data_IF_929844570991
#
_entry.id   IF_929844570991
#
_cell.length_a   1.000
_cell.length_b   1.000
_cell.length_c   1.000
_cell.angle_alpha   90.00
_cell.angle_beta   90.00
_cell.angle_gamma   90.00
#
_symmetry.space_group_name_H-M   'P 1'
#
loop_
_entity.id
_entity.type
_entity.pdbx_description
1 polymer ?
#
# COMPACT_ATOMS: atom_id res chain seq x y z
N UNK A 1 -71.94 32.95 -3.45
CA UNK A 1 -71.34 32.49 -4.98
C UNK A 1 -69.95 32.47 -4.74
N UNK A 2 -69.57 31.54 -5.50
CA UNK A 2 -69.22 30.25 -6.90
C UNK A 2 -68.44 29.81 -6.45
N UNK A 3 -68.74 27.89 -6.34
CA UNK A 3 -67.63 27.19 -6.71
C UNK A 3 -66.94 27.11 -7.64
N UNK A 4 -65.75 27.01 -8.75
CA UNK A 4 -65.31 26.49 -9.83
C UNK A 4 -65.29 25.34 -10.56
N UNK A 5 -65.75 24.56 -11.25
CA UNK A 5 -65.51 23.55 -11.67
C UNK A 5 -65.15 23.12 -12.99
N UNK A 6 -64.33 22.31 -13.10
CA UNK A 6 -63.40 21.73 -14.53
C UNK A 6 -64.61 21.00 -14.98
N UNK A 7 -64.78 21.19 -16.50
CA UNK A 7 -65.48 20.38 -17.12
C UNK A 7 -64.55 20.52 -18.73
N UNK A 8 -64.46 19.20 -19.39
CA UNK A 8 -63.49 19.29 -20.76
C UNK A 8 -64.88 19.55 -21.67
N UNK A 9 -64.40 19.21 -22.85
CA UNK A 9 -65.24 19.42 -24.27
C UNK A 9 -64.88 17.94 -24.95
N UNK A 10 -66.05 16.86 -25.24
CA UNK A 10 -66.24 15.73 -25.85
C UNK A 10 -66.14 15.92 -27.29
N UNK A 11 -65.36 14.81 -28.67
CA UNK A 11 -65.49 15.06 -29.77
C UNK A 11 -66.95 15.40 -30.78
N UNK A 12 -66.36 15.43 -31.76
CA UNK A 12 -67.42 15.34 -32.96
C UNK A 12 -67.23 15.50 -34.11
N UNK A 13 -67.53 14.26 -35.19
CA UNK A 13 -67.36 13.79 -36.64
C UNK A 13 -66.40 13.06 -36.92
N UNK A 14 -66.91 11.77 -37.08
CA UNK A 14 -66.09 10.71 -38.46
C UNK A 14 -67.01 11.19 -39.89
N UNK A 15 -65.78 11.26 -41.47
CA UNK A 15 -65.86 10.62 -42.36
C UNK A 15 -65.10 11.39 -43.12
N UNK A 16 -64.56 10.29 -44.22
CA UNK A 16 -64.14 10.32 -45.73
C UNK A 16 -62.62 9.37 -45.57
N UNK A 17 -62.66 8.11 -46.25
CA UNK A 17 -61.92 7.73 -46.84
C UNK A 17 -60.69 7.64 -47.32
N UNK A 18 -59.49 7.28 -47.45
CA UNK A 18 -58.68 7.06 -48.35
C UNK A 18 -57.90 5.88 -48.19
N UNK A 19 -57.56 4.95 -49.09
CA UNK A 19 -57.21 3.39 -49.56
C UNK A 19 -55.76 3.20 -49.28
N UNK A 20 -56.01 2.41 -48.40
CA UNK A 20 -54.44 1.36 -48.31
C UNK A 20 -53.19 1.90 -49.48
N UNK A 21 -52.33 1.82 -48.96
CA UNK A 21 -51.15 1.63 -49.41
C UNK A 21 -50.23 0.77 -48.54
N UNK A 22 -49.71 -0.38 -48.77
CA UNK A 22 -49.16 -1.34 -47.71
C UNK A 22 -47.74 -1.27 -48.28
N UNK A 23 -46.74 -0.22 -47.53
CA UNK A 23 -45.68 -0.22 -48.01
C UNK A 23 -44.73 -1.41 -46.67
N UNK A 24 -44.21 -2.18 -46.70
CA UNK A 24 -43.53 -2.30 -45.84
C UNK A 24 -42.52 -1.88 -45.42
N UNK A 25 -42.37 -1.23 -43.97
CA UNK A 25 -41.23 -0.46 -43.88
C UNK A 25 -40.39 -1.59 -43.29
N UNK A 26 -38.88 -2.13 -44.29
CA UNK A 26 -37.89 -2.80 -43.61
C UNK A 26 -37.59 -1.83 -42.16
N UNK A 27 -37.29 -2.29 -41.35
CA UNK A 27 -36.50 -1.67 -40.30
C UNK A 27 -34.75 -1.87 -40.60
N UNK A 28 -34.40 -0.84 -41.26
CA UNK A 28 -32.47 -0.88 -41.59
C UNK A 28 -32.36 -0.57 -40.04
N UNK A 29 -32.21 -1.90 -39.28
CA UNK A 29 -31.20 -1.37 -38.08
C UNK A 29 -30.25 -0.66 -38.32
N UNK A 30 -30.01 0.62 -36.90
CA UNK A 30 -29.15 1.41 -37.24
C UNK A 30 -27.81 0.69 -36.95
N UNK A 31 -26.66 0.80 -37.45
CA UNK A 31 -25.70 -0.03 -36.66
C UNK A 31 -25.56 -0.16 -35.80
N UNK A 32 -24.94 -1.03 -35.05
CA UNK A 32 -24.59 -1.28 -33.74
C UNK A 32 -23.24 -0.25 -33.78
N UNK A 33 -23.07 0.69 -33.21
CA UNK A 33 -22.11 0.98 -32.93
C UNK A 33 -21.25 0.37 -31.82
N UNK A 34 -20.30 -0.57 -32.47
CA UNK A 34 -19.13 -1.32 -31.89
C UNK A 34 -18.14 -0.14 -31.24
N UNK A 35 -18.42 -0.27 -29.68
CA UNK A 35 -17.44 0.46 -28.97
C UNK A 35 -16.12 -0.38 -28.63
N UNK A 36 -15.08 -0.41 -29.56
CA UNK A 36 -13.64 -1.12 -29.66
C UNK A 36 -13.97 -0.44 -27.99
N UNK A 37 -13.93 -1.81 -26.89
CA UNK A 37 -12.76 -1.90 -26.48
C UNK A 37 -11.47 -1.79 -26.65
N UNK A 38 -11.00 -0.43 -26.69
CA UNK A 38 -9.68 -0.53 -26.87
C UNK A 38 -8.68 -2.06 -26.46
N UNK A 39 -7.98 -2.45 -27.25
CA UNK A 39 -7.67 -3.56 -26.31
C UNK A 39 -6.37 -2.97 -25.69
N UNK A 40 -6.49 -3.62 -24.25
CA UNK A 40 -5.48 -3.31 -23.37
C UNK A 40 -4.49 -3.44 -23.67
N UNK A 41 -3.26 -2.39 -24.00
CA UNK A 41 -2.08 -2.17 -24.40
C UNK A 41 -1.40 -2.90 -23.50
N UNK A 42 -0.70 -4.55 -23.39
CA UNK A 42 -0.05 -5.35 -22.24
C UNK A 42 1.26 -3.53 -22.63
N UNK A 43 1.74 -3.35 -21.56
CA UNK A 43 2.82 -2.00 -21.81
C UNK A 43 4.14 -3.13 -22.14
N UNK A 44 5.45 -2.77 -22.22
CA UNK A 44 6.66 -3.41 -22.62
C UNK A 44 6.72 -4.22 -21.55
N UNK A 45 6.53 -4.07 -20.28
CA UNK A 45 6.65 -4.56 -19.02
C UNK A 45 5.93 -5.44 -18.51
N UNK A 46 4.75 -5.59 -18.53
CA UNK A 46 3.88 -6.53 -17.98
C UNK A 46 3.98 -7.62 -17.90
N UNK A 47 4.98 -8.19 -18.37
CA UNK A 47 5.18 -9.89 -18.05
C UNK A 47 6.22 -9.96 -16.65
N UNK A 48 6.66 -9.00 -16.87
CA UNK A 48 8.26 -8.54 -15.76
C UNK A 48 7.32 -8.08 -14.24
N UNK A 49 6.19 -7.20 -14.19
CA UNK A 49 5.93 -6.34 -13.86
C UNK A 49 5.37 -7.54 -12.39
N UNK A 50 4.50 -8.20 -13.66
CA UNK A 50 3.45 -9.79 -12.94
C UNK A 50 4.46 -10.74 -11.95
N UNK A 51 5.85 -11.05 -12.81
CA UNK A 51 6.99 -11.44 -12.10
C UNK A 51 7.30 -11.17 -11.09
N UNK A 52 7.96 -10.14 -10.85
CA UNK A 52 8.55 -9.29 -9.95
C UNK A 52 6.97 -9.15 -9.02
N UNK A 53 6.30 -8.92 -8.61
CA UNK A 53 4.78 -8.62 -8.13
C UNK A 53 4.83 -10.36 -7.36
N UNK A 54 4.63 -10.74 -8.09
CA UNK A 54 4.64 -12.55 -7.58
C UNK A 54 5.83 -12.97 -6.47
N UNK A 55 6.97 -12.45 -7.56
CA UNK A 55 8.39 -12.83 -6.58
C UNK A 55 8.20 -12.60 -5.30
N UNK A 56 7.98 -11.03 -5.13
CA UNK A 56 8.01 -10.14 -3.94
C UNK A 56 7.18 -10.79 -2.78
N UNK A 57 6.04 -10.94 -3.40
CA UNK A 57 4.93 -11.90 -2.75
C UNK A 57 5.01 -12.95 -2.51
N UNK A 58 6.21 -14.22 -2.34
CA UNK A 58 6.19 -15.12 -2.18
C UNK A 58 6.01 -15.46 -0.86
N UNK A 59 6.33 -17.02 -0.64
CA UNK A 59 5.97 -17.67 0.46
C UNK A 59 7.04 -17.55 1.54
N UNK A 60 6.72 -17.25 2.84
CA UNK A 60 7.77 -17.12 3.51
C UNK A 60 8.41 -15.72 3.79
N UNK A 61 8.16 -15.02 2.47
CA UNK A 61 8.72 -13.59 2.35
C UNK A 61 8.26 -12.15 2.49
N UNK A 62 8.71 -11.31 3.31
CA UNK A 62 8.17 -9.69 3.08
C UNK A 62 9.13 -8.93 2.80
N UNK A 63 9.01 -7.40 2.95
CA UNK A 63 9.58 -6.43 2.77
C UNK A 63 10.47 -5.69 3.61
N UNK A 64 11.57 -5.54 3.74
CA UNK A 64 11.84 -4.66 4.61
C UNK A 64 11.58 -3.38 4.29
N UNK A 65 11.36 -2.41 4.40
CA UNK A 65 10.93 -1.13 4.58
C UNK A 65 12.13 -0.07 5.03
N UNK A 66 13.19 0.21 4.38
CA UNK A 66 14.17 1.16 5.28
C UNK A 66 14.46 2.50 4.34
N UNK A 67 12.69 2.70 4.10
CA UNK A 67 12.96 4.54 2.92
C UNK A 67 12.55 5.36 4.56
N UNK A 68 13.30 5.63 5.01
CA UNK A 68 13.66 6.43 5.74
C UNK A 68 14.44 7.24 6.05
N UNK A 69 14.40 8.88 5.92
CA UNK A 69 15.56 9.78 6.19
C UNK A 69 16.42 9.38 7.64
N UNK A 70 15.55 9.66 8.33
CA UNK A 70 16.26 9.72 9.80
C UNK A 70 16.37 8.57 11.30
N UNK A 71 16.07 7.23 10.89
CA UNK A 71 16.02 6.64 11.82
C UNK A 71 16.75 6.20 13.12
N UNK A 72 17.72 6.72 13.09
CA UNK A 72 19.32 6.78 13.82
C UNK A 72 19.05 7.93 14.75
N UNK A 73 17.89 8.53 14.23
CA UNK A 73 17.62 9.82 16.01
C UNK A 73 16.57 9.24 17.10
N UNK A 74 16.23 8.10 16.01
CA UNK A 74 15.58 7.46 17.83
C UNK A 74 16.45 6.78 18.99
N UNK A 75 17.69 6.70 18.38
CA UNK A 75 18.76 6.24 19.52
C UNK A 75 19.93 7.05 20.10
N UNK A 76 19.51 8.51 19.29
CA UNK A 76 20.23 9.69 20.27
C UNK A 76 21.01 9.74 19.12
N UNK A 77 21.87 9.61 18.18
CA UNK A 77 23.04 9.71 17.60
C UNK A 77 22.63 11.16 16.11
N UNK A 78 23.00 11.25 16.15
CA UNK A 78 23.13 12.55 15.09
C UNK A 78 22.78 12.14 13.41
N UNK A 79 22.20 12.95 12.56
CA UNK A 79 21.64 12.30 11.35
C UNK A 79 22.55 13.02 10.23
N UNK A 80 23.54 11.93 10.24
CA UNK A 80 24.74 11.66 9.22
C UNK A 80 24.42 10.86 8.51
N UNK A 81 25.23 11.81 7.17
CA UNK A 81 25.40 10.30 5.73
C UNK A 81 25.89 9.52 6.40
N UNK A 82 27.27 9.43 7.01
CA UNK A 82 27.84 8.02 7.82
C UNK A 82 26.97 7.55 8.58
N UNK A 83 26.24 8.03 9.41
CA UNK A 83 25.56 6.89 10.60
C UNK A 83 24.40 6.24 9.14
N UNK A 84 23.92 7.60 8.84
CA UNK A 84 22.68 6.09 7.84
C UNK A 84 23.35 5.66 6.92
N UNK A 85 24.43 5.48 5.91
CA UNK A 85 24.96 4.36 5.37
C UNK A 85 25.55 3.20 6.64
N UNK A 86 26.21 3.81 7.38
CA UNK A 86 26.46 2.69 8.48
C UNK A 86 25.28 1.65 8.92
N UNK A 87 23.96 2.19 9.05
CA UNK A 87 22.82 1.67 9.91
C UNK A 87 22.09 0.66 8.22
N UNK A 88 22.22 1.00 7.14
CA UNK A 88 22.16 0.74 5.76
C UNK A 88 23.26 -0.82 5.39
N UNK A 89 24.00 -0.61 5.92
CA UNK A 89 25.31 -1.54 5.33
C UNK A 89 25.23 -2.53 6.51
N UNK A 90 24.34 -2.51 7.56
CA UNK A 90 23.98 -3.44 8.97
C UNK A 90 23.02 -4.33 8.33
N UNK A 91 21.75 -3.59 7.95
CA UNK A 91 21.07 -4.46 7.54
C UNK A 91 20.97 -5.24 6.17
N UNK A 92 21.52 -4.44 5.23
CA UNK A 92 21.77 -4.90 3.66
C UNK A 92 22.79 -5.68 3.57
N UNK A 93 23.82 -6.09 4.78
CA UNK A 93 24.57 -7.02 4.52
C UNK A 93 24.86 -8.28 5.25
N UNK A 94 23.25 -7.88 6.57
CA UNK A 94 22.91 -9.16 7.29
C UNK A 94 23.18 -10.76 6.50
N UNK A 95 23.99 -11.86 6.76
CA UNK A 95 24.33 -13.47 5.78
C UNK A 95 21.93 -13.21 5.97
N UNK A 96 21.98 -14.50 5.09
CA UNK A 96 20.45 -15.08 5.30
C UNK A 96 19.42 -14.22 5.33
N UNK A 97 19.44 -13.14 5.63
CA UNK A 97 18.31 -12.41 5.53
C UNK A 97 16.99 -12.63 4.24
N UNK A 98 17.95 -13.18 2.76
CA UNK A 98 17.05 -13.51 2.28
C UNK A 98 16.23 -14.82 1.93
N UNK A 99 16.71 -15.60 3.34
CA UNK A 99 15.45 -16.28 3.66
C UNK A 99 14.14 -16.39 3.90
N UNK A 100 14.36 -14.74 4.39
CA UNK A 100 12.48 -13.76 5.04
C UNK A 100 12.53 -12.63 4.34
N UNK A 101 12.97 -11.82 3.89
CA UNK A 101 12.84 -10.81 3.04
C UNK A 101 12.91 -10.80 1.55
N UNK A 102 12.07 -10.60 0.69
CA UNK A 102 11.82 -10.97 -0.61
C UNK A 102 12.07 -9.64 -1.40
N UNK A 103 12.21 -8.39 -0.79
CA UNK A 103 12.32 -6.83 -1.32
C UNK A 103 12.52 -5.79 -0.51
N UNK A 104 14.10 -4.83 -0.89
CA UNK A 104 13.77 -4.11 0.24
C UNK A 104 13.71 -2.36 -0.10
N UNK A 105 12.60 -2.11 0.33
CA UNK A 105 12.27 -0.18 -0.21
C UNK A 105 13.26 0.68 0.43
N UNK A 106 14.33 1.34 -0.66
CA UNK A 106 15.04 2.21 0.07
C UNK A 106 14.96 3.91 -0.39
N UNK A 107 15.77 4.49 0.66
CA UNK A 107 15.44 5.68 0.24
C UNK A 107 16.26 6.22 -1.07
N UNK A 108 16.15 7.41 -1.87
CA UNK A 108 17.21 7.48 -3.06
C UNK A 108 18.76 7.49 -2.77
N UNK A 109 18.78 8.02 -1.34
CA UNK A 109 20.30 8.46 -0.90
C UNK A 109 20.98 6.84 -1.33
N UNK A 110 20.30 6.05 -0.08
CA UNK A 110 20.78 4.35 -0.35
C UNK A 110 20.18 3.43 -1.54
N UNK A 111 19.71 4.15 -2.59
CA UNK A 111 20.07 3.40 -3.88
C UNK A 111 21.13 3.70 -4.83
N UNK A 112 21.28 4.43 -4.23
CA UNK A 112 23.15 5.26 -5.01
C UNK A 112 24.21 4.89 -4.04
N UNK A 113 23.96 4.76 -2.65
CA UNK A 113 25.71 4.52 -2.09
C UNK A 113 25.96 2.63 -2.29
N UNK A 114 26.32 2.87 -1.56
CA UNK A 114 27.45 1.55 -1.65
C UNK A 114 28.19 1.38 0.22
N UNK A 115 28.28 0.17 0.27
CA UNK A 115 29.20 0.07 1.26
C UNK A 115 30.09 0.41 1.98
N UNK A 116 31.32 0.63 3.22
CA UNK A 116 32.00 1.02 3.01
C UNK A 116 33.56 0.69 2.68
N UNK A 117 32.99 -0.94 1.89
CA UNK A 117 33.90 -1.52 1.46
C UNK A 117 34.05 -1.26 -0.27
N UNK A 118 32.58 -0.23 -1.05
CA UNK A 118 32.69 0.14 -2.29
C UNK A 118 31.72 -0.80 -2.90
N UNK A 119 31.18 -1.93 -2.31
CA UNK A 119 29.97 -2.72 -3.36
C UNK A 119 28.76 -1.79 -2.65
N UNK A 120 27.98 -1.62 -3.91
CA UNK A 120 26.60 -0.70 -3.78
C UNK A 120 26.03 -1.89 -3.26
N UNK A 121 24.93 -1.15 -2.76
CA UNK A 121 23.77 -1.83 -1.76
C UNK A 121 22.92 -2.26 -2.22
N UNK A 122 22.66 -2.17 -4.04
CA UNK A 122 21.07 -3.13 -4.85
C UNK A 122 22.52 -4.07 -5.02
N UNK A 123 23.67 -4.42 -4.81
CA UNK A 123 24.36 -5.80 -5.24
C UNK A 123 24.53 -6.69 -4.03
N UNK A 124 24.25 -6.02 -2.90
CA UNK A 124 24.25 -6.87 -1.40
C UNK A 124 22.95 -7.59 -1.41
N UNK A 125 21.74 -6.84 -1.91
CA UNK A 125 20.73 -7.14 -1.78
C UNK A 125 19.79 -8.37 -3.19
N UNK A 126 20.76 -8.02 -4.26
CA UNK A 126 20.89 -9.22 -5.13
C UNK A 126 21.56 -10.31 -4.84
N UNK A 127 22.86 -10.31 -4.23
CA UNK A 127 23.53 -11.79 -3.68
C UNK A 127 22.58 -12.10 -2.56
N UNK A 128 21.79 -11.76 -1.93
CA UNK A 128 21.32 -12.34 -0.50
C UNK A 128 19.46 -12.60 -1.49
N UNK A 129 19.43 -12.51 -3.45
CA UNK A 129 17.93 -12.64 -4.03
C UNK A 129 17.09 -11.45 -3.39
N UNK A 130 17.58 -10.07 -2.58
CA UNK A 130 16.40 -9.75 -2.35
C UNK A 130 16.20 -8.26 -3.07
N UNK A 131 15.28 -7.70 -3.75
CA UNK A 131 14.81 -7.30 -4.17
C UNK A 131 14.70 -5.92 -4.30
N UNK A 132 15.51 -5.02 -4.89
CA UNK A 132 15.47 -3.82 -4.32
C UNK A 132 13.94 -3.30 -4.81
N UNK A 133 13.77 -1.96 -4.07
CA UNK A 133 12.68 -1.22 -4.48
C UNK A 133 13.07 0.42 -3.87
N UNK A 134 12.13 1.29 -4.27
CA UNK A 134 12.65 2.76 -4.25
C UNK A 134 11.32 3.93 -3.72
N UNK A 135 11.35 4.44 -2.40
CA UNK A 135 10.35 5.69 -2.45
C UNK A 135 10.37 6.65 -3.30
N UNK A 136 9.23 6.66 -4.21
CA UNK A 136 9.03 7.70 -4.91
C UNK A 136 8.50 9.12 -5.01
N UNK A 137 7.46 8.42 -3.87
CA UNK A 137 7.12 10.09 -3.32
C UNK A 137 7.73 11.42 -2.76
N UNK A 138 7.32 12.68 -2.72
CA UNK A 138 8.16 13.75 -2.12
C UNK A 138 7.65 14.19 -0.83
N UNK A 139 6.47 13.10 -0.28
CA UNK A 139 6.04 13.21 1.08
C UNK A 139 4.63 13.84 1.10
N UNK A 140 4.34 14.31 2.18
CA UNK A 140 2.70 15.12 2.65
C UNK A 140 2.85 16.56 2.36
N UNK A 141 1.69 17.28 1.96
CA UNK A 141 1.71 18.59 2.59
C UNK A 141 0.36 19.13 2.60
N UNK A 142 -0.38 20.20 3.30
CA UNK A 142 -1.76 20.24 3.90
C UNK A 142 -2.81 20.29 2.36
N UNK A 143 -3.61 19.74 2.59
CA UNK A 143 -4.80 19.85 1.90
C UNK A 143 -5.13 21.17 1.80
N UNK A 144 -5.35 22.13 1.14
CA UNK A 144 -5.85 23.28 0.91
C UNK A 144 -7.33 22.84 0.55
N UNK A 145 -7.99 23.76 1.70
CA UNK A 145 -9.38 24.10 2.04
C UNK A 145 -10.09 22.52 3.02
N UNK A 146 -9.27 21.52 3.25
CA UNK A 146 -9.92 20.57 4.08
C UNK A 146 -9.51 20.60 5.85
N UNK A 147 -9.82 19.86 6.75
CA UNK A 147 -9.78 19.81 8.18
C UNK A 147 -8.55 19.36 8.68
N UNK A 148 -7.08 20.42 8.04
CA UNK A 148 -5.81 19.80 8.07
C UNK A 148 -5.96 18.33 7.94
N UNK A 149 -6.17 18.23 6.62
CA UNK A 149 -5.73 16.48 5.74
C UNK A 149 -4.61 17.12 4.92
N UNK A 150 -4.32 15.48 4.54
CA UNK A 150 -3.16 16.38 4.02
C UNK A 150 -3.35 15.45 2.23
N UNK A 151 -2.22 15.88 1.32
CA UNK A 151 -2.11 15.03 0.26
C UNK A 151 -0.40 14.78 -0.30
N UNK A 152 -0.36 14.13 -1.23
CA UNK A 152 1.01 13.93 -1.01
C UNK A 152 1.70 14.21 -2.43
N UNK A 153 2.69 14.79 -2.96
CA UNK A 153 3.76 15.16 -3.71
C UNK A 153 4.05 14.10 -4.50
N UNK A 154 4.85 14.69 -5.59
CA UNK A 154 5.97 13.95 -6.47
C UNK A 154 5.75 13.37 -7.98
N UNK A 155 4.49 13.33 -8.64
CA UNK A 155 3.67 12.99 -10.05
C UNK A 155 5.13 14.09 -10.51
N UNK A 156 5.30 15.33 -10.39
CA UNK A 156 6.23 15.95 -11.61
C UNK A 156 7.53 15.59 -11.62
N UNK A 157 7.95 14.95 -12.91
CA UNK A 157 9.08 14.36 -13.47
C UNK A 157 9.71 13.05 -12.96
N UNK A 158 8.35 12.05 -12.11
CA UNK A 158 8.34 10.98 -11.99
C UNK A 158 8.32 10.08 -12.78
N UNK A 159 8.18 9.57 -14.14
CA UNK A 159 8.29 9.20 -15.09
C UNK A 159 9.92 9.11 -15.39
N UNK A 160 10.35 10.39 -15.68
CA UNK A 160 12.02 10.24 -15.76
C UNK A 160 13.04 9.45 -15.10
N UNK A 161 12.43 9.81 -13.15
CA UNK A 161 13.07 9.40 -11.93
C UNK A 161 12.70 7.88 -11.86
N UNK A 162 11.28 6.92 -12.39
CA UNK A 162 11.55 5.85 -12.67
C UNK A 162 12.11 5.25 -13.44
N UNK A 163 12.36 5.75 -14.33
CA UNK A 163 13.22 4.93 -15.66
C UNK A 163 14.86 5.16 -15.02
N UNK A 164 15.22 6.04 -14.30
CA UNK A 164 16.62 6.32 -13.73
C UNK A 164 16.64 4.81 -12.65
N UNK A 165 16.08 5.05 -11.68
CA UNK A 165 15.55 4.09 -10.65
C UNK A 165 15.71 2.78 -11.21
N UNK A 166 15.09 2.31 -12.32
CA UNK A 166 15.23 1.08 -12.90
C UNK A 166 15.98 0.10 -13.82
N UNK A 167 17.48 1.48 -13.98
CA UNK A 167 18.10 1.52 -14.46
C UNK A 167 19.21 1.17 -13.61
N UNK A 168 19.01 1.86 -12.26
CA UNK A 168 19.99 1.61 -11.22
C UNK A 168 19.81 0.64 -10.32
N UNK A 169 18.15 -0.43 -10.59
CA UNK A 169 18.39 -1.94 -10.18
C UNK A 169 16.76 -1.84 -9.54
N UNK A 170 16.32 -0.73 -9.30
CA UNK A 170 14.96 -0.83 -8.32
C UNK A 170 14.12 -1.60 -9.60
N UNK A 171 13.32 -2.45 -9.09
CA UNK A 171 12.45 -3.24 -9.46
C UNK A 171 10.50 -3.25 -9.39
N UNK A 172 10.71 -1.93 -7.85
CA UNK A 172 9.44 -1.85 -7.26
C UNK A 172 9.33 -0.48 -6.90
N UNK A 173 8.82 0.18 -7.05
CA UNK A 173 8.25 1.61 -5.92
C UNK A 173 7.43 1.47 -5.43
N UNK A 174 7.70 2.89 -4.16
CA UNK A 174 6.67 2.80 -2.90
C UNK A 174 6.04 4.43 -3.24
N UNK A 175 4.94 4.66 -2.56
CA UNK A 175 4.04 6.20 -2.68
C UNK A 175 3.00 5.78 -1.33
N UNK A 176 3.63 6.23 -0.59
CA UNK A 176 2.78 6.59 0.72
C UNK A 176 1.89 7.91 0.38
N UNK A 177 0.46 7.82 0.71
CA UNK A 177 -0.73 8.97 1.23
C UNK A 177 -1.13 8.55 2.33
N UNK A 178 -2.05 9.42 2.74
CA UNK A 178 -2.37 9.79 4.08
C UNK A 178 -3.94 9.68 4.50
N UNK A 179 -4.88 9.28 4.91
CA UNK A 179 -6.04 9.07 5.08
C UNK A 179 -6.51 9.42 6.52
N UNK A 180 -6.76 10.61 6.99
CA UNK A 180 -7.36 10.92 8.84
C UNK A 180 -8.24 10.90 9.26
N UNK A 181 -8.57 10.11 10.11
CA UNK A 181 -9.77 9.88 10.81
C UNK A 181 -10.61 11.17 11.56
N UNK A 182 -9.34 11.44 12.81
CA UNK A 182 -9.49 12.36 13.42
C UNK A 182 -9.82 13.49 12.61
N UNK A 183 -9.31 13.83 11.70
CA UNK A 183 -9.39 15.34 10.68
C UNK A 183 -10.39 15.05 9.80
N UNK A 184 -11.76 14.13 10.11
CA UNK A 184 -12.83 13.70 9.15
C UNK A 184 -11.91 13.13 7.72
N UNK A 185 -12.02 11.29 7.14
CA UNK A 185 -12.12 11.62 5.70
C UNK A 185 -12.88 12.40 4.53
N UNK A 186 -12.49 13.43 4.45
CA UNK A 186 -13.08 14.11 3.45
C UNK A 186 -13.71 13.45 2.31
N UNK A 187 -14.47 13.67 1.49
CA UNK A 187 -14.44 13.17 0.31
C UNK A 187 -13.58 13.90 -0.77
N UNK A 188 -13.04 14.65 -0.60
CA UNK A 188 -11.60 15.39 -1.00
C UNK A 188 -10.64 14.73 -0.55
N UNK A 189 -10.24 14.69 0.55
CA UNK A 189 -9.04 13.96 0.74
C UNK A 189 -9.10 12.51 0.33
N UNK A 190 -9.84 11.67 0.65
CA UNK A 190 -9.74 10.56 0.06
C UNK A 190 -10.11 10.37 -1.35
N UNK A 191 -10.54 11.18 -2.25
CA UNK A 191 -10.25 10.77 -3.82
C UNK A 191 -9.01 11.95 -4.31
N UNK A 192 -8.29 13.08 -3.67
CA UNK A 192 -7.38 12.74 -4.07
C UNK A 192 -5.68 11.96 -3.61
N UNK A 193 -5.95 11.35 -2.29
CA UNK A 193 -5.19 10.06 -2.00
C UNK A 193 -5.21 9.34 -3.19
N UNK A 194 -6.79 8.57 -3.63
CA UNK A 194 -6.84 7.95 -5.14
C UNK A 194 -6.19 8.02 -5.83
N UNK A 195 -6.81 9.21 -6.58
CA UNK A 195 -6.27 9.97 -7.99
C UNK A 195 -4.72 9.81 -8.27
N UNK A 196 -4.21 10.44 -6.95
CA UNK A 196 -2.90 10.74 -6.62
C UNK A 196 -2.07 8.89 -6.38
N UNK A 197 -2.44 8.06 -6.14
CA UNK A 197 -1.79 6.95 -6.46
C UNK A 197 -2.04 5.81 -7.46
N UNK A 198 -3.06 6.24 -8.11
CA UNK A 198 -3.58 5.63 -9.49
C UNK A 198 -2.78 6.39 -10.22
N UNK A 199 -2.57 7.63 -10.29
CA UNK A 199 -1.52 8.11 -11.19
C UNK A 199 -0.05 8.04 -11.38
N UNK A 200 0.41 7.88 -10.03
CA UNK A 200 1.58 7.03 -9.77
C UNK A 200 1.87 5.63 -10.17
N UNK A 201 1.07 4.49 -9.91
CA UNK A 201 0.67 3.58 -10.25
C UNK A 201 1.11 3.12 -11.90
N UNK A 202 0.20 4.08 -12.52
CA UNK A 202 -0.15 4.09 -14.19
C UNK A 202 1.56 4.45 -14.51
N UNK A 203 2.50 5.59 -13.99
CA UNK A 203 3.23 6.09 -14.15
C UNK A 203 4.48 5.04 -13.72
N UNK A 204 4.31 4.25 -12.83
CA UNK A 204 5.50 3.24 -12.18
C UNK A 204 5.45 2.16 -13.67
N UNK A 205 4.16 1.81 -13.77
CA UNK A 205 4.14 0.25 -14.79
C UNK A 205 4.64 0.75 -15.62
N UNK A 206 4.63 1.77 -16.34
CA UNK A 206 5.11 2.13 -17.61
C UNK A 206 6.43 2.38 -18.14
N UNK A 207 7.08 2.44 -16.66
CA UNK A 207 8.51 2.56 -16.29
C UNK A 207 9.11 1.30 -15.78
N UNK A 208 8.12 0.35 -15.54
CA UNK A 208 8.85 -1.09 -15.61
C UNK A 208 8.85 -1.51 -13.91
N UNK A 209 8.66 -0.39 -12.78
CA UNK A 209 8.37 -0.60 -11.65
C UNK A 209 6.87 -1.23 -11.33
N UNK A 210 7.10 -2.04 -10.48
CA UNK A 210 5.66 -2.83 -9.69
C UNK A 210 5.38 -1.55 -8.67
N UNK A 211 3.95 -1.15 -8.60
CA UNK A 211 4.00 0.10 -7.38
C UNK A 211 3.10 -0.46 -6.43
N UNK A 212 3.89 -0.33 -5.42
CA UNK A 212 3.42 -0.64 -3.80
C UNK A 212 2.29 0.63 -3.75
N UNK A 213 0.88 0.36 -3.83
CA UNK A 213 -0.52 1.25 -3.46
C UNK A 213 -0.46 1.43 -2.16
N UNK A 214 0.11 2.42 -1.09
CA UNK A 214 -0.06 2.37 -0.50
C UNK A 214 -1.08 3.98 0.53
N UNK A 215 -2.29 3.63 0.64
CA UNK A 215 -3.12 4.56 1.28
C UNK A 215 -3.30 3.90 2.90
N UNK A 216 -2.24 4.85 3.63
CA UNK A 216 -2.28 4.85 5.06
C UNK A 216 -3.64 5.39 5.70
N UNK A 217 -3.92 4.96 6.09
CA UNK A 217 -5.48 5.32 7.34
C UNK A 217 -4.82 5.42 8.47
N UNK A 218 -4.33 6.74 9.14
CA UNK A 218 -3.89 7.45 10.54
C UNK A 218 -3.96 6.40 11.51
N UNK A 219 -3.52 6.13 12.59
CA UNK A 219 -4.36 4.98 14.03
C UNK A 219 -4.24 6.45 14.88
N UNK A 220 -4.16 7.84 14.56
CA UNK A 220 -4.63 8.91 15.59
C UNK A 220 -5.84 8.89 16.14
N UNK A 221 -6.10 9.07 17.15
CA UNK A 221 -7.88 8.99 17.26
C UNK A 221 -8.08 7.96 18.53
N UNK A 222 -9.27 8.44 19.29
CA UNK A 222 -10.27 7.75 20.02
C UNK A 222 -11.65 7.02 19.70
N UNK A 223 -11.15 6.25 18.17
CA UNK A 223 -12.00 5.65 17.43
C UNK A 223 -12.16 4.30 17.23
N UNK A 224 -13.75 3.24 17.59
CA UNK A 224 -13.72 2.21 17.40
C UNK A 224 -13.19 1.68 16.16
N UNK A 225 -12.85 0.19 16.28
CA UNK A 225 -12.75 -0.32 15.08
C UNK A 225 -13.25 -0.26 13.70
N UNK A 226 -14.87 -0.59 13.98
CA UNK A 226 -15.95 -0.43 13.25
C UNK A 226 -15.57 0.66 12.91
N UNK A 227 -15.25 1.85 13.03
CA UNK A 227 -15.00 3.41 12.27
C UNK A 227 -13.45 3.39 11.43
N UNK A 228 -12.78 2.66 11.65
CA UNK A 228 -11.31 2.34 10.81
C UNK A 228 -11.86 1.38 9.66
N UNK A 229 -12.90 0.05 9.50
CA UNK A 229 -13.61 -0.49 8.73
C UNK A 229 -13.97 0.31 7.65
N UNK A 230 -15.17 1.23 8.56
CA UNK A 230 -16.24 2.16 7.31
C UNK A 230 -14.97 2.88 6.49
N UNK A 231 -14.39 3.71 7.42
CA UNK A 231 -13.65 4.46 6.77
C UNK A 231 -12.13 3.83 5.46
N UNK A 232 -11.77 2.34 5.68
CA UNK A 232 -10.91 1.61 5.29
C UNK A 232 -11.75 1.13 3.85
N UNK A 233 -12.69 0.94 4.04
CA UNK A 233 -13.92 0.42 2.80
C UNK A 233 -13.85 1.61 1.92
N UNK A 234 -14.74 2.88 2.62
CA UNK A 234 -14.33 4.00 1.38
C UNK A 234 -13.15 3.87 0.68
N UNK A 235 -12.13 4.25 1.27
CA UNK A 235 -10.61 4.55 0.68
C UNK A 235 -10.34 3.57 -0.45
N UNK A 236 -10.58 2.26 -0.33
CA UNK A 236 -10.11 1.50 -0.95
C UNK A 236 -10.80 1.28 -1.88
N UNK A 237 -11.94 1.33 -1.82
CA UNK A 237 -13.45 1.39 -3.29
C UNK A 237 -12.81 2.60 -3.80
N UNK A 238 -12.83 3.78 -3.63
CA UNK A 238 -11.92 5.27 -4.47
C UNK A 238 -11.02 4.56 -5.31
N UNK A 239 -9.59 4.25 -4.59
CA UNK A 239 -8.25 3.65 -4.75
C UNK A 239 -8.24 2.79 -6.05
N UNK A 240 -9.52 1.63 -5.91
CA UNK A 240 -9.39 0.58 -6.55
C UNK A 240 -10.45 1.13 -8.40
N UNK A 241 -11.28 1.82 -8.23
CA UNK A 241 -12.13 2.68 -9.10
C UNK A 241 -11.16 3.52 -9.36
N UNK A 242 -9.85 4.56 -9.42
CA UNK A 242 -9.19 5.61 -9.83
C UNK A 242 -7.86 4.12 -10.64
N UNK A 243 -7.42 3.36 -9.62
CA UNK A 243 -6.38 2.42 -10.36
C UNK A 243 -7.21 1.47 -11.76
N UNK A 244 -8.45 1.32 -11.47
CA UNK A 244 -9.01 1.16 -12.99
C UNK A 244 -9.35 2.31 -14.13
N UNK A 245 -9.56 3.21 -13.99
CA UNK A 245 -9.66 4.45 -14.52
C UNK A 245 -8.50 5.10 -15.35
N UNK A 246 -7.37 4.78 -14.25
CA UNK A 246 -5.42 4.81 -14.92
C UNK A 246 -5.56 3.89 -15.91
N UNK A 247 -6.24 2.84 -15.97
CA UNK A 247 -5.79 1.43 -16.65
C UNK A 247 -4.27 0.60 -15.92
N UNK A 248 -4.31 0.47 -14.74
CA UNK A 248 -3.46 -0.17 -14.21
C UNK A 248 -3.66 -1.46 -14.04
N UNK A 249 -2.60 -2.00 -14.49
CA UNK A 249 -2.79 -3.78 -14.39
C UNK A 249 -2.81 -4.23 -12.90
N UNK A 250 -3.56 -4.91 -12.38
CA UNK A 250 -3.72 -5.31 -10.61
C UNK A 250 -2.87 -6.37 -10.54
N UNK A 251 -2.54 -7.24 -11.49
CA UNK A 251 -1.42 -8.32 -11.89
C UNK A 251 0.01 -7.60 -11.23
N UNK A 252 0.15 -6.90 -11.66
CA UNK A 252 1.59 -6.19 -11.52
C UNK A 252 1.68 -4.86 -10.29
N UNK A 253 0.81 -4.84 -9.53
CA UNK A 253 0.62 -4.30 -8.26
C UNK A 253 1.18 -4.57 -7.15
N UNK A 254 1.23 -4.14 -5.88
CA UNK A 254 1.22 -4.73 -4.06
C UNK A 254 0.65 -3.41 -3.63
N UNK A 255 -0.20 -3.86 -2.73
CA UNK A 255 -0.92 -3.32 -1.93
C UNK A 255 0.00 -3.00 -0.47
N UNK A 256 0.18 -1.55 0.04
CA UNK A 256 0.36 -1.99 1.45
C UNK A 256 -1.05 -1.15 2.09
N UNK A 257 -1.23 -1.41 2.77
CA UNK A 257 -2.72 -0.86 3.70
C UNK A 257 -2.39 -1.32 5.00
N UNK A 258 -2.83 -0.19 5.76
CA UNK A 258 -2.66 -0.51 7.24
C UNK A 258 -3.59 -1.12 7.60
N UNK A 259 -3.62 -2.16 8.90
CA UNK A 259 -4.28 -3.20 9.29
C UNK A 259 -5.56 -2.59 9.81
N UNK A 260 -6.75 -3.01 10.09
CA UNK A 260 -7.94 -2.66 10.71
C UNK A 260 -7.76 -2.91 12.16
N UNK A 261 -7.55 -1.55 12.77
CA UNK A 261 -7.67 -1.62 14.81
C UNK A 261 -8.52 -0.62 14.79
N UNK A 262 -8.79 -0.35 15.84
CA UNK A 262 -8.98 0.85 16.86
C UNK A 262 -7.83 1.75 16.92
N UNK A 263 -8.22 2.72 16.94
CA UNK A 263 -7.64 4.23 17.18
C UNK A 263 -6.58 4.29 18.36
N UNK A 264 -5.64 4.61 18.56
CA UNK A 264 -4.47 4.49 19.07
C UNK A 264 -4.85 5.22 20.84
N UNK A 265 -5.40 5.82 20.74
CA UNK A 265 -6.13 6.50 21.85
C UNK A 265 -7.40 5.73 22.21
N UNK A 266 -8.01 4.76 22.16
CA UNK A 266 -9.23 4.01 22.23
C UNK A 266 -8.97 3.18 23.14
N UNK A 267 -10.06 3.51 24.37
CA UNK A 267 -9.57 2.38 25.48
C UNK A 267 -9.45 1.30 25.24
N UNK A 268 -10.12 0.34 24.51
CA UNK A 268 -10.61 -1.30 24.29
C UNK A 268 -9.21 -1.49 23.09
N UNK A 269 -8.31 -2.36 23.60
CA UNK A 269 -7.79 -2.62 22.84
C UNK A 269 -8.15 -4.15 21.75
N UNK A 270 -7.80 -4.17 20.28
CA UNK A 270 -8.45 -5.53 19.84
C UNK A 270 -8.03 -6.12 19.91
N UNK A 271 -7.84 -7.64 19.97
CA UNK A 271 -7.20 -8.97 19.70
C UNK A 271 -7.19 -9.13 18.34
N UNK A 272 -5.42 -9.48 18.43
CA UNK A 272 -5.42 -10.49 16.94
C UNK A 272 -6.51 -10.66 16.17
N UNK A 273 -6.99 -11.64 16.51
CA UNK A 273 -8.11 -12.73 16.19
C UNK A 273 -8.84 -11.25 15.74
N UNK A 274 -9.60 -10.74 16.54
CA UNK A 274 -10.27 -9.67 15.76
C UNK A 274 -9.91 -8.32 14.91
N UNK A 275 -8.58 -7.90 14.77
CA UNK A 275 -7.96 -7.28 13.68
C UNK A 275 -8.23 -7.77 12.77
N UNK A 276 -7.65 -9.28 12.66
CA UNK A 276 -7.65 -10.01 11.53
C UNK A 276 -8.77 -10.89 10.75
N UNK A 277 -9.96 -10.50 11.84
CA UNK A 277 -11.42 -10.42 11.11
C UNK A 277 -11.89 -8.97 10.24
N UNK A 278 -11.89 -7.94 10.88
CA UNK A 278 -11.91 -6.87 10.49
C UNK A 278 -10.97 -6.67 9.13
N UNK A 279 -9.76 -6.92 9.63
CA UNK A 279 -9.17 -6.78 8.23
C UNK A 279 -9.08 -7.45 7.12
N UNK A 280 -9.49 -8.45 6.96
CA UNK A 280 -9.41 -9.46 5.81
C UNK A 280 -10.94 -9.24 5.51
N UNK A 281 -12.01 -8.72 6.45
CA UNK A 281 -13.54 -8.16 6.10
C UNK A 281 -12.95 -6.78 5.11
N UNK A 282 -12.72 -6.44 5.19
CA UNK A 282 -12.14 -5.45 4.39
C UNK A 282 -11.66 -5.88 3.12
N UNK A 283 -10.64 -6.24 3.47
CA UNK A 283 -9.83 -7.16 2.18
C UNK A 283 -10.89 -7.64 1.38
N UNK A 284 -11.83 -8.23 1.56
CA UNK A 284 -12.56 -9.17 0.72
C UNK A 284 -13.89 -8.54 0.45
N UNK A 285 -14.31 -7.37 0.91
CA UNK A 285 -15.22 -6.07 0.57
C UNK A 285 -14.74 -5.48 -1.00
N UNK A 286 -13.38 -5.27 -0.71
CA UNK A 286 -12.80 -3.87 -2.02
C UNK A 286 -11.08 -4.80 -2.80
N UNK A 287 -10.82 -5.62 -1.84
CA UNK A 287 -9.58 -6.27 -3.01
C UNK A 287 -9.59 -6.80 -4.14
N UNK A 288 -9.83 -6.47 -5.33
CA UNK A 288 -9.65 -7.81 -6.20
C UNK A 288 -8.80 -9.14 -6.32
N UNK A 289 -8.94 -10.51 -6.21
CA UNK A 289 -7.88 -11.54 -6.55
C UNK A 289 -6.95 -11.17 -7.48
N UNK A 290 -6.83 -10.34 -8.22
CA UNK A 290 -5.98 -10.56 -9.49
C UNK A 290 -4.82 -10.45 -8.65
N UNK A 291 -5.00 -8.92 -7.71
CA UNK A 291 -3.72 -8.50 -7.15
C UNK A 291 -3.12 -9.90 -6.42
N UNK A 292 -1.44 -9.76 -6.56
CA UNK A 292 -0.95 -11.20 -5.89
C UNK A 292 -0.30 -10.98 -4.28
N UNK A 293 -0.46 -9.53 -3.99
CA UNK A 293 -0.05 -9.37 -2.49
C UNK A 293 -0.37 -8.57 -1.60
N UNK A 294 -0.89 -8.59 -0.71
CA UNK A 294 -1.33 -7.68 0.52
C UNK A 294 0.17 -7.24 1.87
N UNK A 295 0.73 -6.80 1.81
CA UNK A 295 2.19 -6.43 2.21
C UNK A 295 1.91 -5.36 3.32
N UNK A 296 1.32 -5.56 4.47
CA UNK A 296 0.79 -4.71 5.48
C UNK A 296 2.01 -3.91 5.97
N UNK A 297 1.82 -2.37 6.34
CA UNK A 297 2.68 -1.64 6.85
C UNK A 297 2.13 -1.84 8.69
N UNK A 298 2.98 -1.65 9.51
CA UNK A 298 3.39 -2.24 11.12
C UNK A 298 2.59 -0.87 11.77
N UNK A 299 2.44 0.30 11.02
CA UNK A 299 1.85 1.41 11.77
C UNK A 299 2.81 1.92 13.36
N UNK A 300 1.96 1.94 13.97
CA UNK A 300 2.39 2.36 15.71
C UNK A 300 2.56 1.21 16.39
N UNK A 301 2.42 0.41 15.51
CA UNK A 301 2.50 -1.18 16.61
C UNK A 301 3.45 -1.24 17.22
N UNK A 302 3.53 -2.08 17.92
CA UNK A 302 5.00 -2.93 18.69
C UNK A 302 5.24 -3.87 17.11
N UNK A 303 6.78 -4.33 17.94
CA UNK A 303 7.12 -5.66 16.87
C UNK A 303 5.97 -6.77 16.80
N UNK A 304 6.39 -6.96 18.19
CA UNK A 304 4.93 -8.09 18.20
C UNK A 304 3.76 -8.15 18.10
N UNK A 305 3.05 -6.91 18.58
CA UNK A 305 1.54 -7.10 18.11
C UNK A 305 1.56 -7.35 16.25
N UNK A 306 2.66 -6.48 15.42
CA UNK A 306 2.66 -6.50 14.21
C UNK A 306 2.65 -7.89 13.54
N UNK A 307 3.79 -9.31 14.24
CA UNK A 307 3.84 -9.67 14.13
C UNK A 307 2.43 -10.87 14.24
N UNK A 308 1.67 -10.58 15.41
CA UNK A 308 0.62 -11.74 15.97
C UNK A 308 -0.87 -11.55 15.11
N UNK A 309 -0.56 -9.91 14.89
CA UNK A 309 -1.94 -9.11 13.96
C UNK A 309 -1.80 -10.08 12.42
N UNK A 310 -0.37 -10.01 11.74
CA UNK A 310 0.00 -11.05 10.48
C UNK A 310 -0.60 -12.50 10.43
N UNK A 311 -0.19 -12.89 11.60
CA UNK A 311 0.02 -14.70 12.38
C UNK A 311 -1.80 -14.62 11.83
N UNK A 312 -2.69 -14.07 12.89
CA UNK A 312 -3.78 -14.04 13.01
C UNK A 312 -4.51 -14.56 11.48
N UNK A 313 -4.29 -13.39 10.68
CA UNK A 313 -4.68 -13.04 9.49
C UNK A 313 -4.38 -14.17 8.14
N UNK A 314 -3.02 -14.58 8.34
CA UNK A 314 -2.59 -15.77 7.62
C UNK A 314 -3.90 -17.73 8.58
N UNK A 315 -4.04 -17.08 9.56
CA UNK A 315 -4.90 -18.69 10.20
C UNK A 315 -6.17 -18.85 9.43
N UNK A 316 -6.62 -17.37 8.33
CA UNK A 316 -7.57 -17.90 7.61
C UNK A 316 -6.99 -18.34 5.93
N UNK A 317 -8.12 -18.93 5.26
CA UNK A 317 -7.81 -19.11 3.69
C UNK A 317 -7.72 -17.15 2.88
N UNK A 318 -6.72 -16.99 2.38
CA UNK A 318 -7.22 -15.42 1.72
C UNK A 318 -6.62 -15.95 0.02
N UNK A 319 -7.00 -15.11 -0.68
CA UNK A 319 -7.15 -15.17 -2.50
C UNK A 319 -5.44 -14.57 -2.76
N UNK A 320 -4.93 -13.52 -1.63
CA UNK A 320 -3.83 -12.69 -2.15
C UNK A 320 -2.85 -13.66 -1.28
N UNK A 321 -1.69 -13.40 -1.69
CA UNK A 321 -0.39 -13.19 -0.37
C UNK A 321 -0.25 -12.28 0.80
N UNK A 322 -0.69 -12.60 1.85
CA UNK A 322 -0.85 -11.76 3.05
C UNK A 322 0.54 -11.80 3.49
N UNK A 323 1.20 -10.37 3.68
CA UNK A 323 2.29 -10.88 4.04
C UNK A 323 2.85 -9.07 4.66
N UNK A 324 3.98 -8.72 4.92
CA UNK A 324 4.79 -7.51 5.70
C UNK A 324 5.56 -6.59 4.53
N UNK A 325 5.18 -5.17 4.99
CA UNK A 325 5.89 -4.73 4.72
C UNK A 325 6.74 -3.28 5.44
N UNK A 326 7.13 -4.16 6.36
CA UNK A 326 7.07 -3.49 7.89
C UNK A 326 9.01 -2.69 7.74
N UNK A 327 8.86 -1.35 8.67
CA UNK A 327 9.76 -0.88 8.62
C UNK A 327 10.41 -0.63 10.55
N UNK A 328 9.59 0.09 11.53
CA UNK A 328 9.79 -0.06 12.99
C UNK A 328 9.35 -1.64 13.68
N UNK A 329 8.47 -2.27 13.00
CA UNK A 329 8.60 -3.34 13.61
C UNK A 329 9.99 -4.71 12.80
N UNK A 330 10.48 -4.34 12.20
CA UNK A 330 11.52 -4.99 11.83
C UNK A 330 12.58 -4.29 11.87
N UNK A 331 13.28 -3.16 12.60
CA UNK A 331 14.34 -2.05 12.70
C UNK A 331 13.98 -1.60 14.52
N UNK A 332 13.25 -1.59 15.18
CA UNK A 332 13.50 -1.03 16.54
C UNK A 332 14.33 -1.81 17.64
N UNK A 333 14.26 -3.13 17.70
CA UNK A 333 15.19 -3.83 18.15
C UNK A 333 16.79 -3.58 17.74
N UNK A 334 16.51 -3.78 16.76
CA UNK A 334 18.19 -3.67 15.60
C UNK A 334 18.40 -2.42 15.76
N UNK A 335 18.10 -0.91 15.80
CA UNK A 335 18.47 -0.14 16.22
C UNK A 335 19.36 -0.02 18.03
N UNK A 336 18.35 -0.13 18.85
CA UNK A 336 18.53 -0.21 20.20
C UNK A 336 19.53 -1.26 20.48
N UNK A 337 20.05 -2.11 19.90
CA UNK A 337 20.90 -3.25 20.06
C UNK A 337 22.29 -2.84 19.34
N UNK A 338 22.28 -2.18 18.06
CA UNK A 338 23.34 -1.34 17.27
C UNK A 338 24.05 -0.26 18.35
N UNK A 339 22.83 0.43 18.75
CA UNK A 339 23.59 1.56 19.41
C UNK A 339 24.63 2.64 18.68
N UNK A 340 24.19 2.55 17.23
CA UNK A 340 25.47 3.13 16.91
C UNK A 340 27.08 2.79 16.79
N UNK A 341 27.29 1.76 17.32
CA UNK A 341 28.68 0.82 17.99
C UNK A 341 29.10 -0.24 16.55
N UNK A 342 30.12 0.01 16.26
CA UNK A 342 30.79 -1.22 15.28
C UNK A 342 31.07 -2.89 16.12
N UNK A 343 31.11 -2.74 17.32
CA UNK A 343 31.21 -3.88 17.87
C UNK A 343 29.98 -4.67 18.37
N UNK A 344 28.55 -3.81 18.09
CA UNK A 344 27.14 -4.26 17.91
C UNK A 344 26.82 -4.84 16.99
N UNK A 345 27.17 -4.51 15.52
CA UNK A 345 27.27 -4.83 14.14
C UNK A 345 26.04 -6.14 14.37
N UNK A 346 27.12 -7.29 14.44
CA UNK A 346 26.56 -9.08 14.29
C UNK A 346 25.60 -9.21 16.03
N UNK A 347 25.63 -8.30 16.77
CA UNK A 347 24.08 -9.02 17.37
C UNK A 347 22.86 -8.11 16.79
N UNK A 348 23.28 -6.77 16.10
CA UNK A 348 21.92 -6.63 15.60
C UNK A 348 21.38 -7.37 14.71
N UNK A 349 22.54 -7.44 13.85
CA UNK A 349 22.25 -8.26 12.27
C UNK A 349 21.39 -9.46 12.75
N UNK A 350 21.75 -10.32 14.02
CA UNK A 350 21.47 -11.37 14.59
C UNK A 350 19.64 -10.89 15.27
N UNK A 351 19.36 -9.79 15.65
CA UNK A 351 17.95 -9.53 16.08
C UNK A 351 17.04 -9.12 15.10
N UNK A 352 17.61 -8.29 13.38
CA UNK A 352 17.08 -8.50 12.54
C UNK A 352 16.60 -9.75 11.92
N UNK A 353 17.49 -10.59 11.72
CA UNK A 353 17.12 -12.03 11.59
C UNK A 353 15.87 -12.77 12.09
N UNK A 354 16.00 -12.62 13.44
CA UNK A 354 15.02 -12.97 14.67
C UNK A 354 13.66 -12.43 14.36
N UNK A 355 13.49 -11.26 14.05
CA UNK A 355 12.09 -10.65 13.49
C UNK A 355 12.00 -10.66 12.30
N UNK A 356 12.60 -11.00 11.18
CA UNK A 356 12.41 -11.36 9.75
C UNK A 356 11.99 -12.92 10.17
N UNK A 357 12.41 -13.54 10.75
CA UNK A 357 11.91 -15.26 10.76
C UNK A 357 10.78 -15.34 11.70
N UNK A 358 10.04 -14.43 12.69
CA UNK A 358 9.26 -14.11 13.16
C UNK A 358 7.81 -13.75 12.19
N UNK A 359 8.11 -12.98 11.48
CA UNK A 359 7.30 -12.50 10.20
C UNK A 359 6.98 -13.36 9.36
N UNK A 360 8.02 -14.35 8.92
CA UNK A 360 7.86 -15.24 7.80
C UNK A 360 7.42 -15.89 8.26
N UNK A 361 7.32 -16.64 9.59
CA UNK A 361 5.80 -17.81 10.63
C UNK A 361 5.10 -17.27 10.37
N UNK A 362 4.79 -15.86 10.60
CA UNK A 362 3.92 -15.40 10.72
C UNK A 362 3.04 -15.17 9.55
N UNK A 363 3.79 -14.63 8.18
CA UNK A 363 3.21 -14.94 7.31
C UNK A 363 2.49 -16.33 6.69
N UNK A 364 3.02 -17.17 7.08
CA UNK A 364 2.46 -19.29 7.02
C UNK A 364 1.60 -19.19 8.16
N UNK A 365 1.17 -18.53 8.98
CA UNK A 365 0.11 -18.59 10.13
C UNK A 365 0.37 -19.76 11.50
N UNK A 366 1.68 -20.06 11.42
CA UNK A 366 2.83 -20.50 12.23
C UNK A 366 3.76 -20.03 13.65
N UNK A 367 3.31 -18.64 13.60
CA UNK A 367 4.17 -17.71 14.41
C UNK A 367 3.66 -18.08 15.99
N UNK A 368 4.71 -18.38 16.66
CA UNK A 368 4.19 -18.77 18.15
C UNK A 368 4.91 -17.62 19.26
N UNK A 369 4.33 -16.65 20.04
CA UNK A 369 5.07 -15.71 20.91
C UNK A 369 5.96 -16.05 21.55
N UNK A 370 6.28 -17.33 22.00
CA UNK A 370 7.11 -18.28 23.54
C UNK A 370 8.54 -17.61 23.39
N UNK A 371 8.81 -17.42 24.19
CA UNK A 371 10.32 -16.98 24.29
C UNK A 371 10.30 -15.36 23.69
N UNK A 372 9.29 -14.50 23.48
CA UNK A 372 9.72 -12.88 23.05
C UNK A 372 9.76 -12.18 24.52
N UNK A 373 11.12 -11.18 24.15
CA UNK A 373 11.62 -10.49 24.95
C UNK A 373 10.52 -8.98 25.23
N UNK A 374 10.49 -8.12 26.25
CA UNK A 374 9.37 -7.41 26.99
C UNK A 374 9.86 -6.33 25.48
N UNK A 375 10.92 -6.12 25.25
CA UNK A 375 11.16 -5.08 24.19
C UNK A 375 10.28 -5.53 22.74
N UNK A 376 10.16 -6.66 22.55
CA UNK A 376 9.45 -6.94 21.25
C UNK A 376 8.00 -5.92 21.73
N UNK A 377 7.43 -6.20 23.01
CA UNK A 377 6.30 -6.02 23.19
C UNK A 377 5.76 -4.90 23.46
N UNK A 378 6.97 -3.48 23.23
CA UNK A 378 6.44 -2.54 23.84
C UNK A 378 5.72 -1.41 22.22
N UNK A 379 4.97 -1.00 22.49
CA UNK A 379 4.40 0.01 21.42
C UNK A 379 5.02 0.77 20.81
N UNK A 380 4.90 1.54 19.72
CA UNK A 380 5.45 2.14 18.90
C UNK A 380 4.98 3.25 18.48
N UNK A 381 3.58 3.68 18.36
CA UNK A 381 3.16 4.47 18.43
C UNK A 381 3.79 6.06 19.04
N UNK A 382 3.63 6.83 17.55
CA UNK A 382 3.96 8.43 18.24
C UNK A 382 2.63 9.53 17.96
N UNK A 383 2.15 10.42 18.42
CA UNK A 383 1.05 11.12 17.70
C UNK A 383 1.39 11.98 17.01
N UNK A 384 0.83 12.10 15.41
CA UNK A 384 1.04 13.05 14.71
C UNK A 384 2.65 12.45 13.71
N UNK A 385 3.53 11.00 13.80
CA UNK A 385 4.10 10.97 13.36
C UNK A 385 4.25 10.80 11.92
N UNK A 386 5.46 11.59 11.46
CA UNK A 386 6.12 12.04 9.94
C UNK A 386 6.79 11.31 9.16
N UNK A 387 6.75 10.32 8.38
CA UNK A 387 8.32 9.58 7.98
C UNK A 387 9.54 10.96 6.73
#
# INVERSE_FOLDING_TARGET
MASVKLSAPSSQWIAGERSLDRRSRILTAAPRRRVAVGPIRAGSYTDELVQTAKFTASSRHGILAIDEQDAEASIGLDNTEANRQAYRQLLLTTPGLGEYISGAILFEETLYQSTTGGKKFVDCLRQEKIMPGIKVDKGLVPLPGSNNESWCQGLDGLASRCAEYYKQGARFAKWRTVVSIPCGPSALAVKEAAWGLARYAAIAQDNGLVPIVEPEILLDGDHPIERTLEVAEKVWAEVFYYLAENNVVFEGILLKPSMVTPGAEHKEKASPEMIAKYTLKMLNRRVPPAVPGIMFLSGGQSEMEATRNLNAMNQASNPWHVSFSYARALQNTVLKTWQGRLENVVAAQKALLVRAKANSLAQLGHYSAKGESEEAKTGMFQKGYTY
#
